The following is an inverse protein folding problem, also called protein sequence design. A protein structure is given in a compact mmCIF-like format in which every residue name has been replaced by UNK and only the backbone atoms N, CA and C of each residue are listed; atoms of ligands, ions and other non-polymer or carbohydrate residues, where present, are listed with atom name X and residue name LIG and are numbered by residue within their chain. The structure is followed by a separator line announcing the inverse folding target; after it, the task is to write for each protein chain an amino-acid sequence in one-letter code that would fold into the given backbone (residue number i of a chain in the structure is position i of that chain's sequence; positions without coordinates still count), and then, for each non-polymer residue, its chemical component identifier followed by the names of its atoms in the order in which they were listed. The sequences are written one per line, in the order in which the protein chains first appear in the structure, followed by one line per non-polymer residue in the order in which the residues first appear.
data_IF_413607287764
#
_entry.id   IF_413607287764
#
_cell.length_a   1.000
_cell.length_b   1.000
_cell.length_c   1.000
_cell.angle_alpha   90.00
_cell.angle_beta   90.00
_cell.angle_gamma   90.00
#
_symmetry.space_group_name_H-M   'P 1'
#
loop_
_entity.id
_entity.type
_entity.pdbx_description
1 polymer ?
#
# COMPACT_ATOMS: atom_id res chain seq x y z
N UNK A 1 17.70 9.63 -6.79
CA UNK A 1 18.21 11.32 -6.65
C UNK A 1 17.85 11.57 -5.51
N UNK A 2 18.64 12.06 -4.61
CA UNK A 2 18.66 12.69 -3.39
C UNK A 2 18.69 14.62 -3.59
N UNK A 3 17.79 15.47 -2.89
CA UNK A 3 17.49 16.61 -2.32
C UNK A 3 19.02 16.83 -2.67
N UNK A 4 19.07 18.74 -2.79
CA UNK A 4 20.20 19.37 -2.62
C UNK A 4 21.13 18.97 -1.01
N UNK A 5 22.30 18.64 -0.97
CA UNK A 5 23.02 18.33 -0.07
C UNK A 5 22.97 17.16 0.63
N UNK A 6 21.85 16.28 0.21
CA UNK A 6 21.65 15.09 0.86
C UNK A 6 20.26 15.38 2.42
N UNK A 7 19.43 16.90 2.22
CA UNK A 7 18.31 16.98 2.07
C UNK A 7 17.44 15.67 1.88
N UNK A 8 16.27 15.85 2.85
CA UNK A 8 15.09 14.86 2.47
C UNK A 8 14.16 15.66 0.82
N UNK A 9 13.91 15.18 0.21
CA UNK A 9 13.04 15.52 -1.43
C UNK A 9 11.85 15.83 -0.44
N UNK A 10 11.37 17.03 -1.34
CA UNK A 10 9.77 17.13 -0.93
C UNK A 10 9.03 16.64 -2.35
N UNK A 11 8.45 15.51 -2.42
CA UNK A 11 7.72 15.01 -3.22
C UNK A 11 6.45 14.86 -3.24
N UNK A 12 5.63 16.00 -2.86
CA UNK A 12 3.95 15.96 -2.81
C UNK A 12 3.40 16.31 -4.10
N UNK A 13 3.99 17.19 -4.95
CA UNK A 13 3.09 17.16 -6.21
C UNK A 13 3.16 16.18 -7.16
N UNK A 14 4.30 15.16 -6.82
CA UNK A 14 4.71 13.73 -7.90
C UNK A 14 3.70 12.74 -7.08
N UNK A 15 3.93 12.99 -6.06
CA UNK A 15 3.18 11.73 -5.28
C UNK A 15 1.39 11.86 -5.49
N UNK A 16 1.11 13.10 -5.06
CA UNK A 16 -0.50 12.85 -5.48
C UNK A 16 -0.59 12.80 -6.90
N UNK A 17 0.19 13.29 -8.07
CA UNK A 17 0.02 13.04 -9.39
C UNK A 17 0.62 10.92 -9.48
N UNK A 18 1.51 10.31 -8.93
CA UNK A 18 0.88 8.91 -8.82
C UNK A 18 -0.47 8.70 -8.17
N UNK A 19 -0.81 8.93 -7.23
CA UNK A 19 -1.91 8.75 -7.27
C UNK A 19 -3.35 8.59 -8.04
N UNK A 20 -2.58 10.04 -8.19
CA UNK A 20 -4.10 10.20 -9.48
C UNK A 20 -3.85 9.63 -11.00
N UNK A 21 -2.88 9.30 -11.45
CA UNK A 21 -2.49 8.92 -12.64
C UNK A 21 -2.64 6.94 -12.27
N UNK A 22 -1.80 6.56 -11.44
CA UNK A 22 -2.10 4.87 -11.10
C UNK A 22 -3.47 4.34 -10.68
N UNK A 23 -3.93 5.59 -9.69
CA UNK A 23 -5.57 5.01 -9.45
C UNK A 23 -6.67 5.11 -10.53
N UNK A 24 -6.78 6.00 -11.73
CA UNK A 24 -7.32 6.17 -12.89
C UNK A 24 -7.06 4.73 -13.40
N UNK A 25 -6.11 4.20 -13.47
CA UNK A 25 -5.24 3.35 -13.92
C UNK A 25 -6.46 1.61 -13.60
N UNK A 26 -5.94 1.84 -12.07
CA UNK A 26 -6.48 0.65 -11.25
C UNK A 26 -8.13 0.54 -11.15
N UNK A 27 -8.61 1.72 -10.99
CA UNK A 27 -10.06 1.87 -11.24
C UNK A 27 -10.90 1.39 -12.78
N UNK A 28 -10.11 1.85 -14.10
CA UNK A 28 -10.20 1.07 -15.08
C UNK A 28 -10.01 -0.90 -15.36
N UNK A 29 -9.72 -1.07 -14.40
CA UNK A 29 -9.30 -2.55 -14.22
C UNK A 29 -10.58 -3.56 -12.71
N UNK A 30 -11.04 -2.28 -12.49
CA UNK A 30 -12.35 -2.98 -11.14
C UNK A 30 -12.99 -3.71 -12.39
N UNK A 31 -13.17 -5.01 -11.38
CA UNK A 31 -14.06 -6.06 -12.41
C UNK A 31 -15.93 -5.66 -12.30
N UNK A 32 -16.45 -4.27 -13.56
CA UNK A 32 -17.77 -4.55 -13.73
C UNK A 32 -18.55 -5.45 -13.51
N UNK A 33 -20.18 -4.75 -12.58
CA UNK A 33 -20.97 -5.33 -13.21
C UNK A 33 -21.84 -5.37 -14.39
N UNK A 34 -20.96 -4.16 -15.77
CA UNK A 34 -21.63 -4.11 -16.52
C UNK A 34 -21.88 -5.79 -17.44
N UNK A 35 -20.90 -6.71 -17.38
CA UNK A 35 -20.57 -7.68 -17.71
C UNK A 35 -21.77 -9.06 -17.33
N UNK A 36 -22.74 -8.61 -17.16
CA UNK A 36 -24.39 -8.95 -16.64
C UNK A 36 -24.50 -10.11 -17.63
N UNK A 37 -24.26 -10.37 -18.53
CA UNK A 37 -24.23 -11.29 -19.42
C UNK A 37 -23.52 -12.27 -19.30
N UNK A 38 -22.45 -12.76 -18.15
CA UNK A 38 -21.41 -13.86 -18.37
C UNK A 38 -21.93 -13.74 -16.36
N UNK A 39 -22.06 -15.23 -16.36
CA UNK A 39 -22.91 -15.56 -14.60
C UNK A 39 -21.13 -16.01 -13.94
N UNK A 40 -21.68 -16.58 -12.22
CA UNK A 40 -20.80 -16.51 -11.29
C UNK A 40 -19.30 -17.01 -11.92
N UNK A 41 -19.48 -17.58 -13.24
CA UNK A 41 -17.64 -17.91 -13.80
C UNK A 41 -17.25 -16.96 -14.24
N UNK A 42 -17.69 -15.48 -14.69
CA UNK A 42 -17.49 -14.79 -15.36
C UNK A 42 -16.71 -13.49 -14.35
N UNK A 43 -17.66 -13.45 -13.22
CA UNK A 43 -16.78 -12.46 -11.97
C UNK A 43 -15.64 -13.21 -11.61
N UNK A 44 -15.73 -14.54 -11.43
CA UNK A 44 -14.18 -14.97 -10.57
C UNK A 44 -13.10 -14.97 -11.75
N UNK A 45 -13.17 -15.22 -12.91
CA UNK A 45 -12.39 -15.03 -14.03
C UNK A 45 -11.36 -13.69 -13.51
N UNK A 46 -12.53 -12.42 -13.90
CA UNK A 46 -12.18 -10.95 -13.86
C UNK A 46 -11.37 -10.71 -12.76
N UNK A 47 -11.51 -11.19 -11.66
CA UNK A 47 -10.48 -11.11 -10.27
C UNK A 47 -9.16 -11.26 -10.32
N UNK A 48 -9.34 -12.67 -10.81
CA UNK A 48 -8.24 -13.43 -11.01
C UNK A 48 -6.91 -12.68 -11.89
N UNK A 49 -7.90 -12.06 -13.22
CA UNK A 49 -7.01 -11.25 -13.50
C UNK A 49 -6.51 -10.09 -13.63
N UNK A 50 -7.43 -8.96 -12.92
CA UNK A 50 -7.19 -7.71 -11.86
C UNK A 50 -5.77 -8.31 -10.61
N UNK A 51 -6.36 -9.23 -10.06
CA UNK A 51 -5.42 -9.86 -9.24
C UNK A 51 -3.69 -9.64 -9.81
N UNK A 52 -3.71 -10.75 -10.67
CA UNK A 52 -2.21 -10.81 -11.64
C UNK A 52 -1.79 -10.05 -12.36
N UNK A 53 -2.96 -9.12 -12.84
CA UNK A 53 -2.34 -7.98 -12.97
C UNK A 53 -1.90 -6.86 -11.94
N UNK A 54 -2.34 -6.71 -11.16
CA UNK A 54 -1.93 -5.63 -10.13
C UNK A 54 -0.87 -6.35 -8.89
N UNK A 55 -0.56 -7.69 -8.88
CA UNK A 55 0.80 -7.69 -8.18
C UNK A 55 1.70 -7.64 -9.66
N UNK A 56 1.93 -7.89 -10.82
CA UNK A 56 2.88 -7.27 -11.43
C UNK A 56 2.72 -6.09 -11.39
N UNK A 57 2.31 -5.22 -11.19
CA UNK A 57 2.48 -3.88 -10.83
C UNK A 57 3.13 -3.50 -9.45
N UNK A 58 3.27 -4.28 -8.57
CA UNK A 58 3.60 -3.74 -7.51
C UNK A 58 4.45 -4.84 -6.31
N UNK A 59 5.20 -5.50 -7.22
CA UNK A 59 5.67 -6.62 -6.88
C UNK A 59 7.62 -5.82 -7.19
N UNK A 60 8.43 -6.40 -6.10
CA UNK A 60 9.66 -5.84 -6.56
C UNK A 60 10.41 -5.75 -7.59
N UNK A 61 10.97 -4.74 -8.03
CA UNK A 61 11.46 -4.26 -9.61
C UNK A 61 10.38 -3.84 -10.54
N UNK A 62 8.72 -3.73 -10.12
CA UNK A 62 7.34 -3.66 -10.93
C UNK A 62 7.54 -2.22 -10.84
N UNK A 63 6.51 -1.58 -12.12
CA UNK A 63 6.02 -0.28 -12.05
C UNK A 63 5.85 0.34 -11.13
N UNK A 64 5.25 -0.18 -10.12
CA UNK A 64 4.67 0.86 -8.91
C UNK A 64 5.60 0.65 -7.68
N UNK A 65 6.96 0.48 -7.96
CA UNK A 65 7.90 -0.33 -6.67
C UNK A 65 8.82 0.63 -6.62
N UNK A 66 8.08 2.33 -6.07
CA UNK A 66 8.85 3.38 -5.35
C UNK A 66 10.07 3.32 -5.06
N UNK A 67 10.08 2.41 -3.68
CA UNK A 67 11.36 2.12 -3.18
C UNK A 67 12.47 1.78 -3.73
N UNK A 68 12.43 0.93 -4.93
CA UNK A 68 13.32 0.41 -5.68
C UNK A 68 13.85 0.95 -6.59
N UNK A 69 12.89 2.22 -7.42
CA UNK A 69 12.63 3.25 -8.55
C UNK A 69 13.31 4.71 -8.54
N UNK A 70 11.61 5.11 -7.99
CA UNK A 70 11.87 6.86 -7.95
C UNK A 70 12.48 7.20 -6.63
N UNK A 71 12.84 6.48 -5.77
CA UNK A 71 12.85 6.84 -3.99
C UNK A 71 13.54 5.68 -3.79
N UNK A 72 14.85 5.45 -4.51
CA UNK A 72 16.28 4.50 -3.83
C UNK A 72 16.97 5.52 -3.29
N UNK A 73 17.23 6.44 -3.80
CA UNK A 73 18.34 7.67 -3.43
C UNK A 73 17.41 8.17 -1.89
N UNK A 74 16.78 7.87 -1.19
CA UNK A 74 16.06 8.98 -0.69
C UNK A 74 15.64 7.75 0.77
N UNK A 75 16.74 6.56 0.94
CA UNK A 75 16.34 5.67 1.94
C UNK A 75 16.96 6.19 2.92
N UNK A 76 18.18 6.76 3.12
CA UNK A 76 18.61 7.48 4.60
C UNK A 76 18.48 8.84 4.74
N UNK A 77 17.86 10.06 3.73
CA UNK A 77 17.36 11.35 4.56
C UNK A 77 15.92 11.19 4.56
N UNK A 78 15.19 10.37 4.45
CA UNK A 78 13.66 10.07 4.12
C UNK A 78 13.31 11.26 2.94
N UNK A 79 11.54 11.42 3.14
CA UNK A 79 11.10 12.59 1.87
C UNK A 79 10.17 13.72 3.20
N UNK A 80 9.99 14.69 2.13
CA UNK A 80 8.67 15.77 3.00
C UNK A 80 7.47 14.89 1.94
N UNK A 81 6.39 15.35 2.48
CA UNK A 81 4.94 15.51 2.09
C UNK A 81 4.45 16.76 2.89
N UNK A 82 4.31 17.53 2.31
CA UNK A 82 3.51 19.03 2.48
C UNK A 82 4.23 19.65 3.77
N UNK A 83 5.96 19.72 3.37
CA UNK A 83 6.47 19.56 4.67
C UNK A 83 7.00 19.34 6.01
N UNK A 84 6.09 17.92 5.79
CA UNK A 84 6.12 16.90 7.14
C UNK A 84 6.87 15.90 6.78
N UNK A 85 8.21 15.77 7.22
CA UNK A 85 9.19 14.08 7.10
C UNK A 85 8.68 12.87 7.11
N UNK A 86 8.49 12.01 6.65
CA UNK A 86 8.51 10.86 6.13
C UNK A 86 9.45 9.72 6.03
N UNK A 87 9.63 8.44 6.53
CA UNK A 87 10.33 7.36 5.85
C UNK A 87 9.98 7.30 4.23
N UNK A 88 11.10 7.03 3.65
CA UNK A 88 11.07 6.77 2.14
C UNK A 88 10.15 5.92 1.73
N UNK A 89 9.67 4.89 2.28
CA UNK A 89 8.86 3.25 1.78
C UNK A 89 7.30 4.37 2.31
N UNK A 90 6.69 5.28 2.84
CA UNK A 90 5.38 5.35 2.97
C UNK A 90 5.02 5.89 2.02
N UNK A 91 5.43 6.34 0.67
CA UNK A 91 4.26 6.58 -0.17
C UNK A 91 4.28 5.25 -1.31
N UNK A 92 5.21 3.99 -1.19
CA UNK A 92 4.77 2.64 -1.75
C UNK A 92 3.76 2.18 -0.76
N UNK A 93 3.63 2.10 0.45
CA UNK A 93 2.78 1.64 1.25
C UNK A 93 1.08 2.19 1.47
N UNK A 94 1.45 3.31 1.25
CA UNK A 94 0.06 4.35 1.30
C UNK A 94 -0.16 4.54 0.20
N UNK A 95 0.17 3.93 -1.10
CA UNK A 95 0.13 4.27 -2.35
C UNK A 95 -0.79 2.79 -2.82
N UNK A 96 -0.09 1.71 -2.12
CA UNK A 96 -0.17 -0.16 -2.43
C UNK A 96 -1.81 0.01 -2.23
N UNK A 97 -2.67 0.63 -0.79
CA UNK A 97 -3.52 0.20 -0.20
C UNK A 97 -4.70 1.43 -1.22
N UNK A 98 -3.87 3.04 -1.16
CA UNK A 98 -4.71 3.71 -2.32
C UNK A 98 -5.77 2.91 -3.41
N UNK A 99 -4.26 2.35 -4.53
CA UNK A 99 -5.00 2.01 -5.65
C UNK A 99 -5.19 0.76 -5.82
N UNK A 100 -4.74 -0.03 -4.42
CA UNK A 100 -5.52 -1.53 -4.46
C UNK A 100 -6.92 -1.42 -4.24
N UNK A 101 -7.65 -0.44 -3.53
CA UNK A 101 -8.97 -0.16 -3.25
C UNK A 101 -9.81 0.53 -4.71
N UNK A 102 -8.88 1.44 -5.49
CA UNK A 102 -9.58 1.45 -6.66
C UNK A 102 -9.53 0.37 -7.60
N UNK A 103 -8.88 -0.66 -7.04
CA UNK A 103 -8.70 -1.56 -8.38
C UNK A 103 -9.65 -2.40 -7.68
N UNK A 104 -10.64 -2.32 -6.64
CA UNK A 104 -11.82 -3.42 -6.36
C UNK A 104 -11.41 -4.24 -5.07
N UNK A 105 -10.38 -4.09 -4.56
CA UNK A 105 -9.93 -5.60 -3.43
C UNK A 105 -10.28 -4.51 -2.16
N UNK A 106 -10.72 -5.59 -1.24
CA UNK A 106 -11.11 -5.63 0.40
C UNK A 106 -9.46 -5.08 0.92
N UNK A 107 -10.05 -3.93 2.15
CA UNK A 107 -9.11 -3.84 2.86
C UNK A 107 -8.20 -5.12 3.45
N UNK A 108 -9.36 -6.01 3.93
CA UNK A 108 -8.44 -7.36 4.13
C UNK A 108 -7.62 -8.39 3.05
N UNK A 109 -8.00 -8.00 1.76
CA UNK A 109 -7.05 -8.80 1.03
C UNK A 109 -5.89 -7.99 0.87
N UNK A 110 -6.46 -6.53 0.74
CA UNK A 110 -4.33 -5.79 0.96
C UNK A 110 -3.44 -5.52 1.88
N UNK A 111 -4.44 -5.88 2.85
CA UNK A 111 -3.56 -6.04 4.52
C UNK A 111 -2.92 -7.57 4.31
N UNK A 112 -3.32 -8.69 4.14
CA UNK A 112 -2.83 -9.71 4.56
C UNK A 112 -2.12 -10.52 3.23
N UNK A 113 -2.09 -9.48 2.43
CA UNK A 113 -1.06 -9.98 0.81
C UNK A 113 0.14 -8.84 0.98
N UNK A 114 0.22 -8.02 1.69
CA UNK A 114 1.37 -6.95 1.93
C UNK A 114 1.83 -7.89 3.17
N UNK A 115 1.73 -8.11 4.20
CA UNK A 115 2.07 -9.48 5.04
C UNK A 115 2.88 -10.62 4.61
N UNK A 116 2.07 -10.95 3.70
CA UNK A 116 2.56 -12.37 2.73
C UNK A 116 4.03 -12.21 2.12
N UNK A 117 4.06 -10.73 1.26
CA UNK A 117 4.70 -10.33 0.78
C UNK A 117 5.86 -10.05 1.53
N UNK A 118 5.65 -9.63 2.55
CA UNK A 118 7.20 -9.47 3.67
C UNK A 118 7.41 -10.72 4.62
N UNK A 119 6.86 -11.76 4.81
CA UNK A 119 6.92 -13.25 5.40
C UNK A 119 7.26 -13.33 3.89
N UNK A 120 7.79 -13.46 2.71
CA UNK A 120 8.47 -14.02 2.06
C UNK A 120 9.59 -13.45 1.47
N UNK A 121 9.47 -12.17 1.67
CA UNK A 121 10.89 -10.85 1.92
C UNK A 121 11.70 -11.60 3.03
N UNK A 122 11.71 -12.31 3.74
CA UNK A 122 12.06 -12.96 5.15
C UNK A 122 12.33 -11.36 6.07
N UNK A 123 11.51 -10.36 5.85
CA UNK A 123 11.71 -9.27 6.79
C UNK A 123 10.36 -8.94 7.33
N UNK A 124 10.02 -9.85 7.92
CA UNK A 124 8.75 -9.94 8.88
C UNK A 124 9.14 -10.40 10.04
N UNK A 125 8.49 -10.26 10.94
CA UNK A 125 8.69 -10.43 12.95
C UNK A 125 8.03 -11.26 13.68
N UNK A 126 7.61 -12.62 14.51
CA UNK A 126 7.03 -12.54 15.55
C UNK A 126 5.87 -11.64 15.98
N UNK A 127 6.49 -10.47 16.25
CA UNK A 127 6.28 -9.62 17.13
C UNK A 127 4.97 -8.79 16.15
N UNK A 128 5.14 -9.00 14.70
CA UNK A 128 4.27 -8.20 13.73
C UNK A 128 2.30 -9.21 13.25
N UNK A 129 2.26 -9.77 14.37
CA UNK A 129 1.12 -10.84 14.28
C UNK A 129 -0.04 -10.27 13.59
N UNK A 130 -0.52 -9.15 14.73
CA UNK A 130 -1.99 -8.19 14.56
C UNK A 130 -1.97 -7.72 13.33
N UNK A 131 -0.64 -7.57 12.44
CA UNK A 131 -0.44 -6.89 11.17
C UNK A 131 -0.82 -8.17 9.75
N UNK A 132 -0.85 -8.92 10.30
CA UNK A 132 -0.94 -10.28 9.32
C UNK A 132 0.56 -10.41 9.09
N UNK A 133 1.19 -9.81 9.53
CA UNK A 133 2.82 -10.22 9.83
C UNK A 133 3.38 -9.26 8.89
N UNK A 134 2.70 -8.13 8.73
CA UNK A 134 3.27 -6.74 7.74
C UNK A 134 3.78 -5.83 9.02
N UNK A 135 5.01 -5.02 8.91
CA UNK A 135 5.61 -4.08 9.58
C UNK A 135 3.96 -2.96 9.99
N UNK A 136 4.20 -2.74 11.37
CA UNK A 136 3.04 -2.40 11.73
C UNK A 136 3.17 -0.77 11.04
N UNK A 137 4.34 -0.08 11.13
CA UNK A 137 4.25 1.39 10.40
C UNK A 137 3.54 1.32 8.79
N UNK A 138 4.16 0.48 7.89
CA UNK A 138 3.79 -0.05 6.46
C UNK A 138 2.36 -0.26 6.70
N UNK A 139 2.08 -0.97 7.87
CA UNK A 139 0.24 -1.39 7.82
C UNK A 139 -0.24 -0.45 8.01
N UNK A 140 -0.06 0.68 8.67
CA UNK A 140 -0.64 1.40 8.88
C UNK A 140 -0.85 2.71 7.41
N UNK A 141 0.03 2.80 7.07
CA UNK A 141 0.28 3.70 5.50
C UNK A 141 -0.65 2.85 4.94
N UNK A 142 -0.72 1.91 4.55
CA UNK A 142 -1.82 0.74 3.42
C UNK A 142 -3.08 1.17 4.33
N UNK A 143 -2.80 1.37 5.39
CA UNK A 143 -4.84 2.07 5.83
C UNK A 143 -4.91 2.98 5.56
N UNK A 144 -3.95 4.13 5.69
CA UNK A 144 -4.43 5.44 5.40
C UNK A 144 -4.56 5.91 4.17
N UNK A 145 -3.54 4.79 3.10
CA UNK A 145 -4.29 5.15 1.75
C UNK A 145 -5.63 4.40 1.67
N UNK A 146 -5.84 3.33 1.94
CA UNK A 146 -7.25 2.75 1.91
C UNK A 146 -8.18 3.55 2.29
N UNK A 147 -7.97 4.33 3.13
CA UNK A 147 -9.44 5.25 3.97
C UNK A 147 -9.62 6.59 2.98
N UNK A 148 -7.90 6.92 2.60
CA UNK A 148 -8.09 8.16 1.48
C UNK A 148 -8.78 7.92 0.05
N UNK A 149 -8.88 6.14 -0.94
CA UNK A 149 -9.35 5.88 -1.32
C UNK A 149 -11.06 5.97 -1.49
N UNK A 150 -11.94 5.42 -0.43
CA UNK A 150 -13.22 5.26 0.52
C UNK A 150 -13.42 6.51 0.26
N UNK A 151 -13.00 7.34 0.85
CA UNK A 151 -13.61 9.01 1.26
C UNK A 151 -13.82 9.32 0.04
N UNK A 152 -12.46 9.66 -0.70
CA UNK A 152 -12.35 10.56 -1.78
C UNK A 152 -12.49 10.29 -3.67
N UNK A 153 -11.95 8.89 -3.34
CA UNK A 153 -11.60 8.22 -5.07
C UNK A 153 -10.59 8.84 -5.94
N UNK A 154 -10.84 9.36 -6.49
CA UNK A 154 -10.20 10.14 -7.60
C UNK A 154 -10.17 11.89 -7.58
N UNK A 155 -11.07 11.92 -7.05
CA UNK A 155 -11.17 13.47 -6.22
C UNK A 155 -10.08 13.89 -5.05
N UNK A 156 -9.07 13.92 -5.11
CA UNK A 156 -8.14 13.95 -4.10
C UNK A 156 -7.19 14.91 -4.51
N UNK A 157 -6.73 15.83 -3.50
CA UNK A 157 -5.80 17.23 -3.52
C UNK A 157 -4.95 16.14 -2.52
N UNK A 158 -3.31 17.42 -2.57
CA UNK A 158 -2.34 17.35 -1.59
C UNK A 158 -2.86 17.68 -0.12
N UNK A 159 -3.74 18.10 0.24
CA UNK A 159 -4.39 18.50 1.68
C UNK A 159 -5.11 17.33 1.92
N UNK A 160 -5.91 16.70 0.78
CA UNK A 160 -6.77 15.36 1.31
C UNK A 160 -5.53 14.68 1.95
N UNK A 161 -4.48 14.15 1.23
CA UNK A 161 -3.49 13.14 1.24
C UNK A 161 -2.90 14.02 2.75
N UNK A 162 -2.55 14.75 2.80
CA UNK A 162 -1.89 15.74 3.85
C UNK A 162 -2.99 15.39 5.22
N UNK A 163 -3.97 15.70 5.28
CA UNK A 163 -5.01 15.53 5.95
C UNK A 163 -5.19 13.76 6.88
N UNK A 164 -5.24 12.85 5.66
CA UNK A 164 -5.12 11.85 5.97
C UNK A 164 -3.64 10.94 6.82
N UNK A 165 -2.63 11.52 6.04
CA UNK A 165 -0.94 11.06 6.94
C UNK A 165 -1.61 11.72 7.94
N UNK A 166 -1.58 13.28 8.34
CA UNK A 166 -1.87 13.92 9.91
C UNK A 166 -2.29 12.61 10.79
N UNK A 167 -2.93 11.67 10.31
CA UNK A 167 -3.99 10.49 11.07
C UNK A 167 -3.24 9.21 11.56
N UNK A 168 -2.08 9.26 10.94
CA UNK A 168 -0.63 8.10 11.42
C UNK A 168 -0.59 8.02 12.96
N UNK A 169 -1.06 7.13 13.16
CA UNK A 169 -0.69 5.90 14.09
C UNK A 169 -0.01 5.22 14.64
N UNK A 170 1.15 5.42 15.29
CA UNK A 170 2.08 3.90 15.47
C UNK A 170 1.40 2.77 15.93
N UNK A 171 1.37 1.89 15.70
CA UNK A 171 0.55 0.49 15.83
C UNK A 171 1.94 -0.27 16.47
N UNK A 172 1.25 -0.84 17.50
CA UNK A 172 2.18 -1.94 18.30
C UNK A 172 1.50 -3.02 18.25
N UNK A 173 1.78 -4.51 17.85
CA UNK A 173 1.17 -5.64 17.92
C UNK A 173 1.07 -5.92 20.13
N UNK A 174 -0.08 -6.20 20.22
CA UNK A 174 0.01 -6.54 21.91
C UNK A 174 0.88 -7.91 21.64
N UNK A 175 0.54 -9.01 23.24
CA UNK A 175 0.51 -10.39 23.54
C UNK A 175 -0.02 -11.03 22.54
N UNK A 176 0.39 -12.29 21.64
CA UNK A 176 0.11 -12.87 21.36
C UNK A 176 -1.21 -13.80 22.25
N UNK A 177 -2.42 -14.39 21.80
CA UNK A 177 -2.96 -15.29 22.40
C UNK A 177 -2.46 -17.04 21.96
N UNK A 178 -3.02 -17.88 23.16
CA UNK A 178 -2.37 -19.07 22.78
C UNK A 178 -2.41 -19.52 21.33
N UNK A 179 -3.31 -19.12 20.58
CA UNK A 179 -3.55 -19.77 18.81
C UNK A 179 -2.58 -19.47 17.77
N UNK A 180 -2.27 -17.95 18.13
CA UNK A 180 -1.58 -16.65 17.47
C UNK A 180 0.02 -17.29 17.51
N UNK A 181 0.37 -17.69 19.18
CA UNK A 181 1.60 -18.09 19.12
C UNK A 181 1.67 -19.65 18.57
N UNK A 182 1.15 -20.41 18.73
CA UNK A 182 0.97 -21.53 17.39
C UNK A 182 1.26 -21.27 15.99
N UNK A 183 0.63 -19.96 15.57
CA UNK A 183 0.34 -20.14 14.19
C UNK A 183 2.46 -18.83 14.01
N UNK A 184 2.49 -18.45 15.10
CA UNK A 184 4.07 -17.57 15.21
C UNK A 184 5.18 -18.75 14.69
N UNK A 185 4.93 -19.70 15.69
CA UNK A 185 6.00 -20.79 15.95
C UNK A 185 5.93 -21.92 14.31
N UNK A 186 5.26 -21.60 13.82
CA UNK A 186 5.06 -22.30 12.15
C UNK A 186 5.83 -21.40 11.26
N UNK A 187 5.64 -20.20 11.20
CA UNK A 187 5.88 -19.41 10.24
C UNK A 187 7.68 -18.83 10.29
N UNK A 188 8.28 -18.94 11.98
CA UNK A 188 9.51 -18.60 12.26
C UNK A 188 10.30 -19.70 12.48
#
# INVERSE_FOLDING_TARGET
MSGPNGAPRDITSWFVGQLLANGKIANGKRPGIGSALIGLGGILVDKGLTLRWFKNQVQNGGPWDFKNNALKGDKTAGILFAGTHYRYDMPGNFHYGYVGTMAGFSASTLESAAGYAQLKAGTSKPDYWCTSFDDPEDNAYVRLGIALADSKGLSITAADVDAVLKKFKHTTCGKPDRFMQVVIDQLF
#
